data_IF_022491481926
#
_entry.id   IF_022491481926
#
_cell.length_a   1.000
_cell.length_b   1.000
_cell.length_c   1.000
_cell.angle_alpha   90.00
_cell.angle_beta   90.00
_cell.angle_gamma   90.00
#
_symmetry.space_group_name_H-M   'P 1'
#
loop_
_entity.id
_entity.type
_entity.pdbx_description
1 polymer ?
#
# COMPACT_ATOMS: atom_id res chain seq x y z
N UNK A 1 -6.29 0.52 -3.84
CA UNK A 1 -5.66 1.73 -3.68
C UNK A 1 -4.61 2.27 -3.76
N UNK A 2 -3.49 1.85 -3.20
CA UNK A 2 -2.19 2.44 -2.98
C UNK A 2 -1.77 2.22 -4.34
N UNK A 3 -1.79 0.84 -4.52
CA UNK A 3 -1.02 0.24 -5.93
C UNK A 3 -1.54 0.99 -7.27
N UNK A 4 -2.53 1.98 -6.95
CA UNK A 4 -3.12 2.26 -8.34
C UNK A 4 -3.08 3.98 -8.74
N UNK A 5 -2.34 4.71 -7.49
CA UNK A 5 -2.12 6.29 -7.48
C UNK A 5 -3.72 6.47 -7.25
N UNK A 6 -4.39 6.14 -5.51
CA UNK A 6 -5.41 6.12 -5.35
C UNK A 6 -5.27 6.35 -3.69
N UNK A 7 -4.26 6.40 -3.49
CA UNK A 7 -4.19 6.31 -1.74
C UNK A 7 -4.73 7.61 -0.84
N UNK A 8 -4.53 8.97 -1.80
CA UNK A 8 -4.68 10.28 -1.52
C UNK A 8 -6.15 10.35 -1.40
N UNK A 9 -7.42 9.81 -2.26
CA UNK A 9 -8.40 9.71 -2.48
C UNK A 9 -8.80 8.64 -1.30
N UNK A 10 -8.60 7.81 -1.26
CA UNK A 10 -8.90 6.92 -0.80
C UNK A 10 -8.85 7.23 1.32
N UNK A 11 -8.02 7.87 1.30
CA UNK A 11 -7.46 8.74 2.59
C UNK A 11 -8.57 9.55 3.03
N UNK A 12 -8.59 10.30 1.32
CA UNK A 12 -9.53 11.40 1.67
C UNK A 12 -11.22 11.10 2.19
N UNK A 13 -11.34 9.69 1.54
CA UNK A 13 -12.84 9.40 1.42
C UNK A 13 -13.58 8.78 3.02
N UNK A 14 -12.07 8.31 3.81
CA UNK A 14 -12.52 7.75 4.97
C UNK A 14 -12.48 8.66 6.18
N UNK A 15 -12.20 10.35 5.92
CA UNK A 15 -12.04 11.37 6.96
C UNK A 15 -10.57 11.66 6.69
N UNK A 16 -9.88 10.88 6.40
CA UNK A 16 -7.87 11.45 6.66
C UNK A 16 -7.32 10.58 7.57
N UNK A 17 -6.00 10.80 7.67
CA UNK A 17 -5.17 9.52 8.85
C UNK A 17 -6.03 9.61 9.83
N UNK A 18 -6.09 10.72 10.64
CA UNK A 18 -6.57 10.99 12.07
C UNK A 18 -7.92 10.36 12.24
N UNK A 19 -8.79 10.00 11.57
CA UNK A 19 -10.54 8.82 11.55
C UNK A 19 -9.65 7.76 11.19
N UNK A 20 -8.66 6.75 10.75
CA UNK A 20 -8.28 6.24 10.36
C UNK A 20 -7.27 5.57 11.98
N UNK A 21 -6.83 6.07 12.13
CA UNK A 21 -5.44 5.44 13.52
C UNK A 21 -6.79 5.41 15.08
N UNK A 22 -6.12 4.88 15.84
CA UNK A 22 -6.50 4.98 16.78
C UNK A 22 -6.18 6.02 17.93
N UNK A 23 -7.44 6.84 18.31
CA UNK A 23 -7.13 8.15 18.40
C UNK A 23 -6.14 7.91 19.77
N UNK A 24 -5.28 9.45 20.49
CA UNK A 24 -5.01 9.28 20.70
C UNK A 24 -3.56 8.49 21.30
N UNK A 25 -3.47 7.33 20.37
CA UNK A 25 -2.84 6.01 20.87
C UNK A 25 -1.60 5.73 19.49
N UNK A 26 -1.76 5.75 17.86
CA UNK A 26 -1.38 5.94 17.05
C UNK A 26 -1.81 7.24 16.53
N UNK A 27 0.19 7.21 15.69
CA UNK A 27 0.20 7.92 14.62
C UNK A 27 0.30 7.71 13.61
N UNK A 28 0.88 6.11 13.15
CA UNK A 28 0.44 5.55 11.82
C UNK A 28 0.35 4.65 11.67
N UNK A 29 0.11 4.40 10.21
CA UNK A 29 -0.54 2.69 10.04
C UNK A 29 0.28 2.56 8.89
N UNK A 30 0.87 0.87 9.42
CA UNK A 30 1.96 0.01 8.62
C UNK A 30 0.97 -1.35 7.91
N UNK A 31 1.87 -1.14 6.57
CA UNK A 31 1.10 -2.64 5.86
C UNK A 31 2.60 -2.85 5.68
N UNK A 32 2.44 -4.73 5.96
CA UNK A 32 3.69 -5.41 5.58
C UNK A 32 2.92 -6.48 4.68
N UNK A 33 3.74 -6.80 3.78
CA UNK A 33 3.04 -7.95 3.03
C UNK A 33 4.18 -8.71 2.43
N UNK A 34 4.09 -10.05 1.84
CA UNK A 34 5.61 -10.65 1.90
C UNK A 34 4.67 -12.03 0.40
N UNK A 35 5.45 -11.98 -0.79
CA UNK A 35 5.15 -12.55 -2.06
C UNK A 35 6.16 -13.44 -2.03
N UNK A 36 5.93 -14.44 -2.54
CA UNK A 36 6.51 -15.90 -2.78
C UNK A 36 6.62 -15.68 -4.29
N UNK A 37 8.13 -15.70 -5.16
CA UNK A 37 8.80 -15.80 -6.27
C UNK A 37 8.99 -16.77 -6.53
N UNK A 38 8.48 -17.90 -7.78
CA UNK A 38 9.00 -18.91 -7.98
C UNK A 38 10.63 -18.87 -8.29
N UNK A 39 11.43 -19.98 -7.83
CA UNK A 39 13.13 -20.20 -7.42
C UNK A 39 13.97 -18.59 -7.06
N UNK A 40 13.25 -17.94 -6.28
CA UNK A 40 13.71 -16.70 -5.93
C UNK A 40 13.33 -16.82 -4.01
N UNK A 41 14.06 -16.04 -3.60
CA UNK A 41 13.52 -15.33 -1.85
C UNK A 41 12.14 -14.46 -2.10
N UNK A 42 11.33 -14.23 -1.54
CA UNK A 42 10.05 -13.72 -1.39
C UNK A 42 10.57 -12.07 -1.71
N UNK A 43 9.71 -11.50 -2.23
CA UNK A 43 9.27 -9.93 -2.23
C UNK A 43 8.57 -9.33 -0.80
N UNK A 44 9.29 -8.59 -0.38
CA UNK A 44 8.72 -8.07 1.16
C UNK A 44 8.41 -6.35 1.39
N UNK A 45 7.81 -6.13 0.99
CA UNK A 45 6.88 -4.81 1.32
C UNK A 45 6.28 -4.15 2.05
N UNK A 46 7.08 -3.25 2.24
CA UNK A 46 6.54 -2.40 3.41
C UNK A 46 5.99 -0.88 3.27
N UNK A 47 4.80 -0.44 3.76
CA UNK A 47 4.22 0.78 3.75
C UNK A 47 3.56 1.57 5.18
N UNK A 48 4.41 2.65 5.43
CA UNK A 48 4.16 3.40 6.56
C UNK A 48 3.38 4.83 5.81
N UNK A 49 1.92 4.79 6.68
CA UNK A 49 1.79 6.18 6.28
C UNK A 49 1.11 6.67 7.50
N UNK A 50 1.95 7.89 7.83
CA UNK A 50 2.34 8.93 9.81
C UNK A 50 1.51 10.23 9.25
N UNK A 51 0.77 10.59 10.22
CA UNK A 51 0.29 11.85 10.93
C UNK A 51 1.27 12.62 10.55
N UNK A 52 1.50 13.86 9.63
CA UNK A 52 2.47 15.01 9.60
C UNK A 52 0.99 16.00 9.86
N UNK A 53 1.77 17.05 10.65
CA UNK A 53 0.67 18.00 10.90
C UNK A 53 -1.34 17.61 10.44
N UNK A 54 -1.67 18.83 9.51
CA UNK A 54 -3.01 18.75 8.88
C UNK A 54 -3.54 17.54 8.07
N UNK A 55 -2.28 16.81 7.38
CA UNK A 55 -1.96 15.60 6.20
C UNK A 55 -1.32 14.65 6.85
N UNK A 56 -1.17 13.60 5.81
CA UNK A 56 -0.06 12.95 6.01
C UNK A 56 1.02 12.69 5.36
N UNK A 57 2.03 11.71 5.78
CA UNK A 57 3.20 11.29 5.18
C UNK A 57 2.83 10.09 4.90
N UNK A 58 4.08 9.78 3.51
CA UNK A 58 4.62 8.16 3.30
C UNK A 58 5.82 7.83 4.06
N UNK A 59 5.90 7.93 5.69
CA UNK A 59 7.14 7.78 6.14
C UNK A 59 7.65 6.57 6.15
N UNK A 60 7.91 5.38 5.13
CA UNK A 60 8.44 4.75 4.73
C UNK A 60 7.62 3.70 3.45
N UNK A 61 8.68 3.41 2.83
CA UNK A 61 7.59 2.46 1.41
C UNK A 61 9.16 1.56 1.29
N UNK A 62 9.16 0.62 1.15
CA UNK A 62 10.11 -0.33 0.65
C UNK A 62 9.46 -1.78 0.23
N UNK A 63 10.58 -2.09 -0.96
CA UNK A 63 10.24 -3.02 -1.85
C UNK A 63 11.36 -3.86 -1.72
N UNK A 64 12.05 -5.20 -1.16
CA UNK A 64 13.17 -5.55 -1.25
C UNK A 64 12.92 -7.27 -1.47
N UNK A 65 14.06 -7.72 -1.57
CA UNK A 65 14.30 -8.94 -1.53
C UNK A 65 15.82 -9.75 -1.65
N UNK A 66 15.61 -10.63 -0.73
CA UNK A 66 16.79 -11.34 -0.03
C UNK A 66 17.22 -12.67 -0.66
N UNK A 67 17.53 -12.50 -2.30
CA UNK A 67 17.96 -13.50 -2.73
C UNK A 67 19.54 -14.38 -2.20
N UNK A 68 20.60 -13.47 -2.13
CA UNK A 68 21.88 -13.59 -1.43
C UNK A 68 21.77 -14.11 -0.32
N UNK A 69 21.48 -14.89 0.86
CA UNK A 69 21.62 -14.94 1.99
C UNK A 69 23.32 -14.62 2.98
N UNK A 70 23.80 -14.49 2.08
CA UNK A 70 24.97 -14.02 2.54
C UNK A 70 25.38 -12.80 1.93
N UNK A 71 24.41 -12.33 1.80
CA UNK A 71 24.55 -10.74 1.56
C UNK A 71 24.12 -9.75 2.77
N UNK A 72 24.73 -8.90 3.20
CA UNK A 72 24.35 -7.71 4.10
C UNK A 72 23.54 -7.22 4.24
N UNK A 73 22.67 -6.81 3.34
CA UNK A 73 21.22 -5.76 2.95
C UNK A 73 20.58 -6.61 1.88
N UNK A 74 19.50 -6.59 1.63
CA UNK A 74 18.64 -7.30 0.75
C UNK A 74 18.77 -6.29 -0.32
N UNK A 75 18.37 -7.25 -1.67
CA UNK A 75 18.50 -6.13 -2.76
C UNK A 75 17.02 -5.42 -2.71
N UNK A 76 17.54 -3.96 -2.90
CA UNK A 76 16.04 -2.91 -3.31
C UNK A 76 15.40 -2.60 -3.97
N UNK A 77 14.27 -2.98 -4.59
CA UNK A 77 13.61 -2.28 -5.78
C UNK A 77 13.03 -0.70 -5.58
N UNK A 78 12.48 -0.56 -4.22
CA UNK A 78 11.92 0.64 -3.77
C UNK A 78 12.36 0.72 -2.50
N UNK A 79 12.74 2.27 -1.94
CA UNK A 79 12.96 2.64 -0.41
C UNK A 79 13.24 3.88 -0.75
N UNK A 80 12.05 4.51 -0.24
CA UNK A 80 11.24 5.75 0.34
C UNK A 80 11.47 6.27 1.62
N UNK A 81 11.53 7.09 2.29
CA UNK A 81 11.42 7.56 3.43
C UNK A 81 11.28 9.40 3.44
N UNK A 82 9.91 9.46 3.68
CA UNK A 82 8.96 10.77 4.02
C UNK A 82 9.26 11.17 1.95
N UNK A 83 9.98 12.14 1.96
CA UNK A 83 10.84 13.06 0.24
C UNK A 83 11.94 12.06 0.12
N UNK A 84 12.03 11.34 0.45
CA UNK A 84 13.43 10.92 -0.10
C UNK A 84 13.41 9.49 -0.65
N UNK A 85 12.86 9.28 -2.03
CA UNK A 85 12.67 7.88 -3.02
C UNK A 85 13.90 7.88 -3.63
N UNK A 86 14.30 6.73 -3.52
CA UNK A 86 15.11 6.41 -4.51
C UNK A 86 14.37 4.14 -5.19
N UNK A 87 14.34 3.82 -6.27
CA UNK A 87 14.40 2.85 -6.97
C UNK A 87 15.28 2.57 -7.74
N UNK A 88 14.93 0.96 -8.10
CA UNK A 88 16.28 0.07 -8.81
C UNK A 88 16.10 0.71 -10.42
N UNK A 89 16.95 1.09 -11.03
CA UNK A 89 16.66 1.14 -12.33
C UNK A 89 17.45 -0.04 -13.25
N UNK A 90 16.92 -1.04 -14.35
CA UNK A 90 17.33 -2.14 -14.92
C UNK A 90 18.14 -1.76 -15.65
N UNK A 91 18.56 -0.62 -16.19
CA UNK A 91 18.96 -0.41 -16.93
C UNK A 91 20.54 -0.24 -16.52
N UNK A 92 20.64 1.00 -15.49
CA UNK A 92 21.75 1.50 -14.76
C UNK A 92 22.07 0.52 -13.81
N UNK A 93 21.40 -0.66 -13.36
CA UNK A 93 21.74 -2.09 -12.26
C UNK A 93 22.03 -1.14 -10.98
N UNK A 94 21.51 0.24 -10.78
CA UNK A 94 21.74 1.03 -9.72
C UNK A 94 20.01 1.98 -9.30
N UNK A 95 20.42 1.74 -7.34
CA UNK A 95 19.24 2.96 -6.73
C UNK A 95 19.47 4.11 -7.28
N UNK A 96 18.39 4.76 -8.59
CA UNK A 96 18.40 6.81 -8.59
C UNK A 96 17.08 7.14 -7.80
N UNK A 97 17.04 7.92 -8.14
CA UNK A 97 16.62 8.90 -7.78
C UNK A 97 15.20 9.37 -8.97
N UNK A 98 14.14 9.55 -8.49
CA UNK A 98 12.80 10.15 -9.67
C UNK A 98 13.61 11.29 -10.26
N UNK A 99 13.14 11.34 -11.65
CA UNK A 99 13.73 13.02 -12.70
C UNK A 99 12.28 13.23 -13.06
N UNK A 100 11.16 12.64 -12.46
CA UNK A 100 10.29 12.94 -12.82
C UNK A 100 9.09 13.78 -11.65
N UNK A 101 7.86 14.19 -12.23
CA UNK A 101 7.40 15.11 -10.68
C UNK A 101 6.32 13.29 -9.93
N UNK A 102 7.63 13.79 -8.95
CA UNK A 102 6.95 12.36 -8.16
C UNK A 102 5.85 13.08 -7.20
N UNK A 103 4.18 12.69 -6.88
CA UNK A 103 3.60 13.02 -5.99
C UNK A 103 3.95 12.00 -4.46
N UNK A 104 4.17 13.10 -3.44
CA UNK A 104 4.72 12.48 -2.16
C UNK A 104 3.57 11.93 -1.34
N UNK A 105 1.98 12.17 -1.64
CA UNK A 105 0.98 11.57 -0.91
C UNK A 105 0.49 10.33 -1.90
N UNK A 106 1.05 9.49 -3.49
CA UNK A 106 0.83 8.51 -3.72
C UNK A 106 2.47 7.64 -3.37
N UNK A 107 1.67 6.61 -3.53
CA UNK A 107 2.90 5.29 -3.29
C UNK A 107 3.63 5.45 -4.45
N UNK A 108 5.04 5.45 -4.04
CA UNK A 108 6.41 4.90 -5.32
C UNK A 108 6.22 3.71 -5.82
N UNK A 109 5.50 2.66 -5.18
CA UNK A 109 5.38 1.32 -5.87
C UNK A 109 4.04 1.74 -7.32
N UNK A 110 3.35 2.86 -7.42
CA UNK A 110 2.48 3.34 -8.00
C UNK A 110 2.98 3.77 -8.90
N UNK A 111 3.84 5.14 -8.80
CA UNK A 111 4.75 5.58 -10.15
C UNK A 111 6.08 5.33 -10.60
N UNK A 112 6.61 4.58 -9.75
CA UNK A 112 8.01 3.68 -10.63
C UNK A 112 7.82 3.45 -11.78
N UNK A 113 8.56 3.46 -12.84
CA UNK A 113 8.67 2.64 -13.87
C UNK A 113 8.22 1.11 -13.77
N UNK A 114 7.59 0.83 -14.68
CA UNK A 114 7.26 -0.73 -15.02
C UNK A 114 8.68 -1.63 -15.19
N UNK A 115 9.81 -1.69 -14.84
CA UNK A 115 10.72 -2.05 -15.82
C UNK A 115 10.88 -3.50 -14.96
N UNK A 116 10.32 -3.91 -13.78
CA UNK A 116 11.01 -5.05 -13.28
C UNK A 116 9.66 -5.67 -12.90
N UNK A 117 9.76 -6.96 -13.73
CA UNK A 117 8.32 -7.63 -13.90
C UNK A 117 7.43 -8.51 -12.41
N UNK A 118 8.79 -8.27 -11.55
CA UNK A 118 8.29 -9.36 -9.78
C UNK A 118 7.84 -8.17 -9.66
N UNK A 119 8.02 -6.93 -9.09
CA UNK A 119 7.85 -5.77 -8.46
C UNK A 119 6.40 -5.16 -9.12
N UNK A 120 6.05 -5.35 -10.33
CA UNK A 120 5.07 -4.90 -10.99
C UNK A 120 3.69 -6.04 -10.86
N UNK A 121 4.47 -7.10 -10.69
CA UNK A 121 3.91 -8.46 -10.59
C UNK A 121 2.91 -8.15 -8.74
N UNK A 122 3.77 -7.91 -8.17
CA UNK A 122 3.01 -7.46 -6.93
C UNK A 122 2.12 -5.92 -7.21
N UNK A 123 2.41 -5.34 -7.44
CA UNK A 123 1.59 -3.57 -7.83
C UNK A 123 0.34 -4.26 -8.15
N UNK A 124 0.04 -5.00 -9.32
CA UNK A 124 -0.99 -5.64 -10.10
C UNK A 124 -1.98 -6.85 -9.29
N UNK A 125 -1.18 -7.20 -8.55
CA UNK A 125 -1.84 -8.29 -7.30
C UNK A 125 -2.14 -7.30 -6.07
N UNK A 126 -1.66 -6.37 -6.08
CA UNK A 126 -1.69 -5.19 -4.60
C UNK A 126 -3.77 -4.29 -4.96
N UNK A 127 -3.06 -4.00 -6.30
CA UNK A 127 -3.84 -3.35 -7.14
C UNK A 127 -5.48 -4.24 -7.23
N UNK A 128 -5.10 -5.07 -7.53
CA UNK A 128 -6.65 -6.20 -7.61
C UNK A 128 -7.16 -7.01 -5.91
N UNK A 129 -6.78 -6.39 -5.35
CA UNK A 129 -7.05 -6.65 -4.02
C UNK A 129 -8.37 -5.65 -4.12
N UNK A 130 -9.77 -6.06 -3.79
CA UNK A 130 -10.83 -5.63 -3.43
C UNK A 130 -10.80 -5.97 -1.10
N UNK A 131 -11.41 -5.29 -1.06
CA UNK A 131 -11.83 -4.82 -0.18
C UNK A 131 -12.86 -5.27 0.22
N UNK A 132 -13.45 -5.33 1.82
CA UNK A 132 -14.74 -5.99 2.11
C UNK A 132 -14.77 -5.25 3.44
N UNK A 133 -15.43 -4.34 3.62
CA UNK A 133 -15.88 -3.13 4.74
C UNK A 133 -16.56 -4.10 5.66
N UNK A 134 -15.73 -3.80 7.20
CA UNK A 134 -16.79 -3.73 8.21
C UNK A 134 -17.75 -2.96 8.22
N UNK A 135 -18.95 -4.07 8.80
CA UNK A 135 -20.26 -2.78 9.23
C UNK A 135 -20.02 -1.45 9.44
N UNK A 136 -20.29 -0.26 9.26
CA UNK A 136 -20.14 0.49 9.81
C UNK A 136 -20.99 0.83 11.35
N UNK A 137 -20.09 0.24 12.23
CA UNK A 137 -20.96 0.79 14.04
C UNK A 137 -20.88 2.13 14.32
N UNK A 138 -20.44 2.91 13.65
CA UNK A 138 -20.96 4.68 14.45
C UNK A 138 -22.30 4.60 15.11
N UNK A 139 -22.53 6.01 15.75
CA UNK A 139 -23.36 5.51 16.63
C UNK A 139 -24.46 6.03 15.91
N UNK A 140 -24.71 6.76 14.73
CA UNK A 140 -25.49 7.21 13.84
C UNK A 140 -25.26 6.33 12.44
N UNK A 141 -24.34 4.94 12.84
CA UNK A 141 -25.04 4.20 11.72
C UNK A 141 -26.05 3.79 11.16
N UNK A 142 -27.01 3.41 10.18
CA UNK A 142 -28.27 3.10 10.04
C UNK A 142 -28.09 1.89 10.33
N UNK A 143 -28.96 0.97 11.36
CA UNK A 143 -29.08 -0.30 11.52
C UNK A 143 -30.36 -0.77 10.44
N UNK A 144 -29.15 -1.90 9.46
CA UNK A 144 -30.27 -2.37 8.44
C UNK A 144 -31.13 -3.32 9.02
N UNK A 145 -32.02 -3.73 8.76
CA UNK A 145 -32.73 -5.12 9.23
C UNK A 145 -32.27 -6.28 8.56
N UNK A 146 -32.10 -7.43 9.00
CA UNK A 146 -31.76 -8.76 8.78
C UNK A 146 -32.62 -8.97 7.04
N UNK A 147 -31.55 -8.73 5.74
CA UNK A 147 -31.76 -9.20 4.48
C UNK A 147 -32.28 -10.58 4.27
N UNK A 148 -33.00 -11.38 3.41
CA UNK A 148 -33.26 -12.63 2.96
C UNK A 148 -31.62 -12.79 2.46
N UNK A 149 -30.86 -13.98 2.55
CA UNK A 149 -29.95 -13.94 1.94
C UNK A 149 -29.93 -14.83 0.49
N UNK A 150 -29.08 -14.06 -0.05
CA UNK A 150 -29.13 -14.98 -1.72
C UNK A 150 -28.16 -15.14 -1.83
N UNK A 151 -27.35 -16.64 -2.72
CA UNK A 151 -26.43 -16.82 -3.31
C UNK A 151 -25.34 -15.59 -4.15
N UNK A 152 -25.00 -15.24 -3.55
CA UNK A 152 -23.41 -14.10 -3.90
C UNK A 152 -22.23 -14.78 -4.49
N UNK A 153 -21.22 -14.57 -5.35
CA UNK A 153 -19.83 -14.86 -5.63
C UNK A 153 -19.06 -14.20 -4.90
N UNK A 154 -19.50 -12.88 -4.39
CA UNK A 154 -18.61 -11.95 -3.29
C UNK A 154 -19.23 -11.20 -2.76
N UNK A 155 -19.16 -10.70 -1.67
CA UNK A 155 -19.58 -9.93 -1.14
C UNK A 155 -19.87 -8.51 -0.98
N UNK A 156 -20.76 -7.56 -2.12
CA UNK A 156 -20.58 -6.08 -2.17
C UNK A 156 -20.08 -5.40 -1.07
N UNK A 157 -19.72 -4.63 -1.67
CA UNK A 157 -19.02 -3.09 -1.25
C UNK A 157 -19.24 -2.93 0.48
N UNK A 158 -20.65 -2.59 0.64
CA UNK A 158 -21.53 -2.73 2.38
C UNK A 158 -21.64 -4.15 3.39
N UNK A 159 -21.34 -5.54 2.38
CA UNK A 159 -21.65 -6.66 3.04
C UNK A 159 -23.15 -6.74 2.78
N UNK A 160 -23.38 -6.16 1.58
CA UNK A 160 -24.73 -6.66 0.76
C UNK A 160 -24.43 -7.89 0.22
N UNK A 161 -25.26 -8.66 -0.83
CA UNK A 161 -24.87 -9.58 -1.86
C UNK A 161 -23.63 -9.75 -2.50
#
# INVERSE_FOLDING_TARGET
>A
ASANAQLANKISELGGVPDIVTRDRANSIAISLSMSVPGYAPLNYQLEVALKGFTYEIALETLTQQNNRHALEPLKYIESRGLDVIYFNTEDRALLRPNWDHNPLETSLAQVPKMYQEPEKLRKRLASCTFYGALNVAPKSPVRLPQSMRPASLPGANGED
#
